data_IF_055827721080
#
_entry.id   IF_055827721080
#
_cell.length_a   1.000
_cell.length_b   1.000
_cell.length_c   1.000
_cell.angle_alpha   90.00
_cell.angle_beta   90.00
_cell.angle_gamma   90.00
#
_symmetry.space_group_name_H-M   'P 1'
#
loop_
_entity.id
_entity.type
_entity.pdbx_description
1 polymer ?
#
# COMPACT_ATOMS: atom_id res chain seq x y z
N UNK A 1 -12.97 -22.74 -44.50
CA UNK A 1 -12.41 -21.86 -43.60
C UNK A 1 -12.00 -23.29 -42.54
N UNK A 2 -10.60 -22.89 -42.52
CA UNK A 2 -10.07 -24.51 -41.33
C UNK A 2 -10.49 -23.28 -40.08
N UNK A 3 -11.43 -24.46 -38.88
CA UNK A 3 -11.62 -23.68 -37.69
C UNK A 3 -9.98 -24.19 -36.97
N UNK A 4 -9.67 -23.03 -37.04
CA UNK A 4 -8.38 -23.35 -35.99
C UNK A 4 -8.63 -23.43 -34.39
N UNK A 5 -9.60 -24.58 -34.24
CA UNK A 5 -9.08 -25.27 -32.71
C UNK A 5 -7.72 -25.13 -32.65
N UNK A 6 -6.91 -24.00 -32.03
CA UNK A 6 -5.94 -24.43 -30.84
C UNK A 6 -5.66 -25.05 -30.06
N UNK A 7 -5.34 -26.58 -30.39
CA UNK A 7 -5.50 -27.75 -28.81
C UNK A 7 -5.00 -26.53 -27.66
N UNK A 8 -5.79 -26.93 -27.06
CA UNK A 8 -5.64 -26.10 -25.39
C UNK A 8 -4.09 -26.63 -25.16
N UNK A 9 -3.51 -25.72 -24.87
CA UNK A 9 -2.56 -25.86 -24.45
C UNK A 9 -2.45 -26.09 -22.99
N UNK A 10 -1.87 -27.76 -22.73
CA UNK A 10 -2.39 -28.20 -21.08
C UNK A 10 -1.26 -27.64 -20.28
N UNK A 11 -1.20 -26.73 -19.71
CA UNK A 11 -0.06 -26.04 -19.15
C UNK A 11 0.63 -26.72 -18.03
N UNK A 12 -0.13 -27.92 -17.55
CA UNK A 12 0.15 -29.18 -16.89
C UNK A 12 0.92 -29.65 -17.00
N UNK A 13 1.37 -30.35 -18.44
CA UNK A 13 1.99 -31.10 -19.16
C UNK A 13 3.49 -29.85 -19.26
N UNK A 14 3.48 -28.74 -19.84
CA UNK A 14 4.43 -28.31 -20.07
C UNK A 14 4.80 -27.75 -18.98
N UNK A 15 4.18 -27.63 -17.84
CA UNK A 15 5.12 -27.41 -16.36
C UNK A 15 5.81 -28.05 -15.98
N UNK A 16 5.39 -29.43 -16.18
CA UNK A 16 5.67 -30.71 -15.62
C UNK A 16 6.96 -31.01 -16.07
N UNK A 17 7.34 -30.78 -17.56
CA UNK A 17 8.24 -31.31 -18.47
C UNK A 17 9.26 -30.22 -18.18
N UNK A 18 9.05 -28.66 -17.74
CA UNK A 18 9.79 -28.04 -17.33
C UNK A 18 10.57 -28.10 -15.93
N UNK A 19 9.69 -28.49 -15.46
CA UNK A 19 9.96 -28.76 -13.57
C UNK A 19 11.23 -29.92 -13.97
N UNK A 20 10.98 -31.05 -14.87
CA UNK A 20 11.83 -32.34 -14.39
C UNK A 20 12.60 -32.03 -15.57
N UNK A 21 13.16 -30.63 -16.12
CA UNK A 21 14.43 -30.17 -16.56
C UNK A 21 15.07 -28.95 -15.51
N UNK A 22 14.70 -28.47 -14.68
CA UNK A 22 15.01 -27.42 -13.69
C UNK A 22 15.54 -28.21 -12.34
N UNK A 23 16.82 -27.34 -12.13
CA UNK A 23 17.04 -27.65 -10.26
C UNK A 23 16.88 -26.64 -9.57
N UNK A 24 16.64 -25.33 -10.09
CA UNK A 24 16.64 -24.39 -9.53
C UNK A 24 15.50 -24.08 -8.49
N UNK A 25 15.89 -23.01 -7.34
CA UNK A 25 14.77 -23.30 -6.16
C UNK A 25 13.49 -22.62 -6.16
N UNK A 26 13.65 -21.55 -7.13
CA UNK A 26 12.29 -20.94 -7.74
C UNK A 26 12.16 -21.04 -9.49
N UNK A 27 11.01 -20.73 -9.87
CA UNK A 27 10.47 -21.39 -11.61
C UNK A 27 10.06 -20.25 -11.58
N UNK A 28 10.26 -19.26 -12.82
CA UNK A 28 9.59 -18.32 -13.33
C UNK A 28 8.49 -18.70 -14.30
N UNK A 29 7.31 -18.51 -14.33
CA UNK A 29 6.11 -19.07 -15.61
C UNK A 29 6.18 -17.51 -16.25
N UNK A 30 6.57 -17.89 -17.67
CA UNK A 30 6.00 -16.60 -18.46
C UNK A 30 5.53 -17.04 -19.79
N UNK A 31 4.61 -16.40 -20.25
CA UNK A 31 3.82 -16.29 -21.72
C UNK A 31 5.04 -16.30 -22.74
N UNK A 32 4.72 -16.38 -23.92
CA UNK A 32 5.34 -16.55 -25.33
C UNK A 32 4.91 -14.96 -25.58
N UNK A 33 3.90 -14.04 -25.20
CA UNK A 33 3.49 -13.06 -25.37
C UNK A 33 4.25 -12.08 -25.28
N UNK A 34 5.17 -12.31 -23.96
CA UNK A 34 5.19 -11.48 -23.05
C UNK A 34 6.72 -10.40 -23.34
N UNK A 35 7.17 -9.13 -23.68
CA UNK A 35 8.76 -8.48 -23.36
C UNK A 35 8.94 -8.13 -21.71
N UNK A 36 9.80 -8.17 -21.65
CA UNK A 36 9.85 -7.82 -20.39
C UNK A 36 11.24 -6.70 -20.46
N UNK A 37 10.92 -5.78 -19.08
CA UNK A 37 11.95 -4.53 -18.81
C UNK A 37 13.17 -4.59 -18.18
N UNK A 38 14.08 -4.13 -18.35
CA UNK A 38 15.40 -3.56 -17.81
C UNK A 38 15.05 -4.01 -15.93
N UNK A 39 15.39 -5.07 -14.68
CA UNK A 39 15.50 -5.50 -13.87
C UNK A 39 14.43 -6.03 -13.16
N UNK A 40 13.13 -6.47 -14.20
CA UNK A 40 12.30 -7.08 -13.84
C UNK A 40 12.04 -8.90 -13.12
N UNK A 41 12.86 -9.41 -13.36
CA UNK A 41 13.68 -10.69 -12.55
C UNK A 41 14.08 -10.40 -11.18
N UNK A 42 14.90 -9.33 -10.97
CA UNK A 42 15.45 -8.95 -10.12
C UNK A 42 15.20 -8.74 -9.04
N UNK A 43 13.46 -8.08 -9.56
CA UNK A 43 12.45 -7.03 -8.84
C UNK A 43 11.43 -8.18 -8.01
N UNK A 44 11.49 -9.09 -8.85
CA UNK A 44 10.62 -10.68 -9.05
C UNK A 44 11.02 -11.68 -7.59
N UNK A 45 12.50 -11.37 -8.12
CA UNK A 45 13.62 -12.70 -6.93
C UNK A 45 13.75 -11.80 -5.56
N UNK A 46 13.28 -10.00 -5.74
CA UNK A 46 13.92 -9.72 -4.20
C UNK A 46 12.64 -9.76 -3.23
N UNK A 47 11.77 -9.96 -4.07
CA UNK A 47 10.28 -10.25 -3.27
C UNK A 47 10.28 -11.79 -2.85
N UNK A 48 10.82 -12.40 -3.54
CA UNK A 48 10.84 -13.87 -3.08
C UNK A 48 11.30 -14.13 -1.74
N UNK A 49 10.15 -15.49 -0.96
CA UNK A 49 10.79 -15.13 0.74
C UNK A 49 10.05 -17.17 1.23
N UNK A 50 10.47 -17.16 2.46
CA UNK A 50 9.87 -18.29 2.79
C UNK A 50 8.28 -18.08 2.85
N UNK A 51 8.00 -16.85 3.62
CA UNK A 51 6.29 -16.39 3.62
C UNK A 51 5.97 -15.90 2.17
N UNK A 52 5.83 -15.54 1.11
CA UNK A 52 5.82 -15.68 -0.10
C UNK A 52 6.13 -16.35 -1.39
N UNK A 53 4.71 -17.15 -1.52
CA UNK A 53 4.55 -18.72 -2.18
C UNK A 53 4.39 -17.95 -3.77
N UNK A 54 4.12 -17.00 -4.25
CA UNK A 54 3.82 -16.47 -5.51
C UNK A 54 3.99 -14.64 -5.66
N UNK A 55 5.22 -14.27 -6.61
CA UNK A 55 5.91 -12.96 -6.74
C UNK A 55 4.95 -12.96 -8.13
N UNK A 56 4.43 -11.99 -8.49
CA UNK A 56 4.06 -11.37 -9.69
C UNK A 56 4.19 -10.38 -10.25
N UNK A 57 4.50 -10.03 -11.53
CA UNK A 57 4.55 -8.65 -12.13
C UNK A 57 3.20 -7.79 -12.24
N UNK A 58 3.63 -6.25 -12.77
CA UNK A 58 2.50 -5.56 -13.38
C UNK A 58 2.46 -5.85 -14.64
N UNK A 59 1.50 -6.26 -15.01
CA UNK A 59 1.27 -6.89 -16.48
C UNK A 59 0.62 -5.32 -17.49
N UNK A 60 1.41 -5.30 -18.50
CA UNK A 60 0.84 -3.47 -19.42
C UNK A 60 0.45 -3.62 -20.83
N UNK A 61 -0.13 -3.53 -21.37
CA UNK A 61 -0.87 -3.73 -22.66
C UNK A 61 -0.08 -2.96 -24.02
N UNK A 62 0.18 -3.54 -25.00
CA UNK A 62 1.00 -2.97 -25.87
C UNK A 62 0.55 -1.66 -26.09
N UNK A 63 -0.46 -0.96 -26.01
CA UNK A 63 -1.29 -0.01 -25.58
C UNK A 63 -0.46 1.11 -24.53
N UNK A 64 0.12 -0.18 -23.25
CA UNK A 64 0.49 0.80 -22.16
C UNK A 64 -0.59 0.66 -21.51
N UNK A 65 -1.97 0.32 -21.45
CA UNK A 65 -3.09 0.24 -20.42
C UNK A 65 -2.46 -0.57 -19.70
N UNK A 66 -2.62 -0.45 -17.85
CA UNK A 66 -2.77 -1.76 -17.35
C UNK A 66 -3.59 -2.27 -17.54
N UNK A 67 -2.93 -3.63 -17.04
CA UNK A 67 -3.94 -4.77 -17.53
C UNK A 67 -4.19 -5.67 -16.26
N UNK A 68 -3.28 -5.69 -15.56
CA UNK A 68 -3.57 -5.83 -13.81
C UNK A 68 -2.70 -5.57 -13.18
N UNK A 69 -2.84 -4.85 -11.45
CA UNK A 69 -1.91 -4.90 -10.40
C UNK A 69 -2.24 -5.89 -9.37
N UNK A 70 -2.56 -7.02 -10.19
CA UNK A 70 -3.51 -8.52 -9.29
C UNK A 70 -4.94 -8.26 -9.07
N UNK A 71 -5.50 -9.31 -8.49
CA UNK A 71 -6.90 -9.37 -8.30
C UNK A 71 -7.42 -9.64 -6.82
N UNK A 72 -8.88 -9.39 -6.95
CA UNK A 72 -9.13 -9.31 -5.35
C UNK A 72 -10.53 -10.11 -5.88
N UNK A 73 -11.12 -10.98 -4.89
CA UNK A 73 -12.31 -11.89 -5.02
C UNK A 73 -13.09 -10.75 -4.27
N UNK A 74 -14.61 -10.71 -4.72
CA UNK A 74 -15.66 -9.17 -3.31
C UNK A 74 -16.09 -10.81 -3.02
N UNK A 75 -17.20 -10.14 -2.19
CA UNK A 75 -17.83 -11.21 -0.96
C UNK A 75 -18.88 -12.05 -2.05
N UNK A 76 -19.18 -11.44 -3.20
CA UNK A 76 -20.11 -12.54 -3.79
C UNK A 76 -19.39 -13.49 -4.50
N UNK A 77 -17.78 -13.44 -4.74
CA UNK A 77 -17.07 -14.21 -5.37
C UNK A 77 -16.77 -13.96 -6.52
N UNK A 78 -17.02 -12.84 -7.45
CA UNK A 78 -16.75 -12.34 -8.72
C UNK A 78 -15.33 -11.69 -8.27
N UNK A 79 -14.50 -11.99 -9.52
CA UNK A 79 -13.43 -11.12 -9.35
C UNK A 79 -12.64 -9.70 -9.95
N UNK A 80 -12.42 -9.13 -9.28
CA UNK A 80 -12.06 -7.86 -9.94
C UNK A 80 -10.62 -7.72 -10.30
N UNK A 81 -10.10 -7.36 -11.56
CA UNK A 81 -8.26 -7.24 -12.13
C UNK A 81 -8.41 -5.15 -11.81
N UNK A 82 -7.42 -5.43 -10.54
CA UNK A 82 -7.72 -3.87 -9.82
C UNK A 82 -6.36 -3.28 -11.15
N UNK A 83 -6.58 -2.13 -11.48
CA UNK A 83 -6.41 -1.09 -12.42
C UNK A 83 -6.29 -2.09 -13.83
N UNK A 84 -7.55 -2.87 -13.96
CA UNK A 84 -7.79 -2.94 -15.31
C UNK A 84 -8.07 -1.80 -16.27
N UNK A 85 -7.70 -1.58 -17.58
CA UNK A 85 -8.07 -0.36 -18.34
C UNK A 85 -7.21 1.28 -17.88
N UNK A 86 -6.29 1.12 -16.72
CA UNK A 86 -5.94 2.25 -16.24
C UNK A 86 -4.63 2.62 -16.66
N UNK A 87 -3.95 3.79 -16.01
CA UNK A 87 -2.95 3.96 -15.96
C UNK A 87 -1.29 3.59 -15.38
N UNK A 88 -0.48 2.72 -15.87
CA UNK A 88 0.59 2.55 -15.12
C UNK A 88 1.36 4.14 -14.63
N UNK A 89 1.91 3.39 -13.36
CA UNK A 89 2.53 4.76 -12.41
C UNK A 89 1.37 5.50 -11.37
N UNK A 90 0.36 5.41 -11.36
CA UNK A 90 -0.68 6.14 -10.29
C UNK A 90 -0.39 5.15 -9.07
N UNK A 91 -0.49 6.09 -7.88
CA UNK A 91 0.27 6.22 -6.47
C UNK A 91 -0.58 4.90 -6.33
N UNK A 92 -1.45 4.21 -5.90
CA UNK A 92 -2.63 3.49 -6.22
C UNK A 92 -1.47 2.03 -6.14
N UNK A 93 -0.98 2.12 -6.97
CA UNK A 93 0.03 0.39 -7.67
C UNK A 93 1.68 1.02 -7.57
N UNK A 94 1.87 1.98 -6.52
CA UNK A 94 2.87 2.31 -6.81
C UNK A 94 4.28 1.47 -5.13
N UNK A 95 3.42 1.02 -4.82
CA UNK A 95 3.88 0.02 -3.79
C UNK A 95 3.72 -1.66 -3.98
N UNK A 96 4.44 -2.35 -3.63
CA UNK A 96 4.33 -4.07 -3.14
C UNK A 96 3.17 -4.83 -2.83
N UNK A 97 1.96 -5.23 -3.51
CA UNK A 97 1.03 -5.53 -2.28
C UNK A 97 0.72 -6.74 -2.65
N UNK A 98 -0.17 -7.70 -1.32
CA UNK A 98 -0.36 -8.95 -1.42
C UNK A 98 -1.84 -8.83 -1.97
N UNK A 99 -2.21 -9.96 -2.94
CA UNK A 99 -3.37 -9.78 -3.80
C UNK A 99 -3.81 -11.31 -3.28
N UNK A 100 -5.17 -11.57 -3.82
CA UNK A 100 -6.09 -12.80 -4.06
C UNK A 100 -5.19 -13.95 -4.71
N UNK A 101 -5.39 -13.06 -5.84
CA UNK A 101 -4.65 -14.07 -7.52
C UNK A 101 -4.14 -13.23 -8.19
N UNK A 102 -3.60 -13.37 -9.13
CA UNK A 102 -2.56 -12.82 -10.46
C UNK A 102 -2.68 -13.87 -11.61
N UNK A 103 -2.57 -13.45 -12.47
CA UNK A 103 -1.74 -14.12 -13.84
C UNK A 103 -0.82 -15.33 -13.89
N UNK A 104 -0.49 -16.04 -13.93
CA UNK A 104 0.16 -16.94 -13.83
C UNK A 104 1.82 -16.55 -14.69
N UNK A 105 1.15 -15.61 -15.81
CA UNK A 105 2.49 -15.76 -16.61
C UNK A 105 3.05 -13.83 -15.63
N UNK A 106 4.25 -13.92 -15.91
CA UNK A 106 5.47 -12.87 -15.02
C UNK A 106 5.39 -13.22 -14.07
N UNK A 107 5.10 -14.88 -13.22
CA UNK A 107 5.38 -14.96 -11.53
C UNK A 107 6.94 -15.53 -11.51
N UNK A 108 6.84 -15.46 -10.22
CA UNK A 108 8.19 -16.21 -9.74
C UNK A 108 7.55 -17.10 -8.56
N UNK A 109 7.74 -18.26 -8.56
CA UNK A 109 6.79 -19.84 -7.75
C UNK A 109 8.07 -20.47 -7.10
N UNK A 110 8.29 -21.30 -5.74
CA UNK A 110 9.06 -21.71 -5.39
C UNK A 110 8.85 -23.02 -5.85
N UNK A 111 9.55 -23.88 -6.44
CA UNK A 111 9.61 -24.78 -7.12
C UNK A 111 8.75 -25.59 -6.30
N UNK A 112 9.13 -26.40 -5.01
CA UNK A 112 8.50 -27.09 -4.20
C UNK A 112 7.13 -27.22 -4.53
N UNK A 113 6.68 -25.86 -4.07
CA UNK A 113 5.36 -25.08 -4.15
C UNK A 113 4.51 -25.41 -5.54
N UNK A 114 5.36 -25.30 -6.81
CA UNK A 114 4.71 -25.76 -8.56
C UNK A 114 4.40 -27.09 -8.55
N UNK A 115 5.63 -27.31 -7.72
CA UNK A 115 5.71 -29.15 -7.87
C UNK A 115 4.13 -29.94 -7.07
N UNK A 116 3.73 -29.76 -5.69
CA UNK A 116 2.85 -29.84 -4.56
C UNK A 116 1.82 -29.26 -5.44
N UNK A 117 1.51 -28.47 -6.21
CA UNK A 117 0.37 -28.02 -7.08
C UNK A 117 0.16 -28.85 -7.76
N UNK A 118 1.05 -28.93 -9.00
CA UNK A 118 0.93 -30.16 -10.40
C UNK A 118 0.70 -31.83 -9.84
N UNK A 119 1.52 -31.82 -8.71
CA UNK A 119 0.71 -33.26 -8.10
C UNK A 119 -0.81 -33.34 -7.63
N UNK A 120 -1.36 -32.59 -6.91
CA UNK A 120 -2.90 -31.96 -6.21
C UNK A 120 -3.69 -32.19 -7.25
N UNK A 121 -3.60 -32.02 -9.24
CA UNK A 121 -4.46 -31.99 -10.21
C UNK A 121 -4.04 -32.99 -11.14
N UNK A 122 -4.64 -33.12 -12.20
CA UNK A 122 -4.52 -33.60 -13.58
C UNK A 122 -4.38 -32.87 -14.58
N UNK A 123 -4.98 -31.44 -14.59
CA UNK A 123 -4.76 -30.64 -15.75
C UNK A 123 -4.73 -29.02 -15.43
N UNK A 124 -4.08 -28.18 -15.92
CA UNK A 124 -4.12 -26.54 -16.03
C UNK A 124 -4.91 -25.61 -17.50
N UNK A 125 -5.27 -25.09 -17.40
CA UNK A 125 -5.90 -24.27 -18.16
C UNK A 125 -5.08 -22.85 -18.11
N UNK A 126 -4.81 -21.72 -19.35
CA UNK A 126 -4.96 -20.85 -19.39
C UNK A 126 -5.44 -19.85 -18.61
N UNK A 127 -6.99 -19.76 -18.55
CA UNK A 127 -8.03 -19.43 -18.13
C UNK A 127 -7.61 -18.96 -16.28
N UNK A 128 -7.61 -20.59 -16.10
CA UNK A 128 -7.98 -20.76 -14.37
C UNK A 128 -6.68 -21.13 -13.64
N UNK A 129 -5.56 -21.38 -14.33
CA UNK A 129 -4.57 -21.67 -13.48
C UNK A 129 -3.90 -20.80 -12.18
N UNK A 130 -3.85 -19.73 -13.35
CA UNK A 130 -3.75 -18.40 -12.10
C UNK A 130 -4.19 -18.22 -10.61
N UNK A 131 -5.44 -18.33 -10.78
CA UNK A 131 -6.41 -18.08 -9.63
C UNK A 131 -6.20 -19.27 -8.61
N UNK A 132 -5.96 -20.28 -9.39
CA UNK A 132 -5.77 -22.00 -8.97
C UNK A 132 -4.72 -22.52 -8.15
N UNK A 133 -3.52 -21.61 -8.67
CA UNK A 133 -2.51 -21.83 -8.26
C UNK A 133 -1.94 -20.97 -7.17
N UNK A 134 -2.75 -18.98 -7.54
CA UNK A 134 -2.68 -18.57 -6.28
C UNK A 134 -3.57 -18.96 -4.60
N UNK A 135 -4.91 -19.49 -5.21
CA UNK A 135 -5.35 -20.18 -3.91
C UNK A 135 -4.88 -21.30 -3.66
N UNK A 136 -3.92 -22.04 -3.85
CA UNK A 136 -3.43 -23.27 -3.43
C UNK A 136 -1.91 -22.61 -2.79
N UNK A 137 -1.30 -21.51 -3.19
CA UNK A 137 -0.37 -20.96 -2.26
C UNK A 137 -0.63 -20.20 -1.18
N UNK A 138 -2.04 -19.79 -1.01
CA UNK A 138 -2.45 -19.08 0.12
C UNK A 138 -3.19 -19.97 0.77
N UNK A 139 -3.44 -20.96 0.77
CA UNK A 139 -3.57 -22.41 1.23
C UNK A 139 -2.88 -23.31 1.96
N UNK A 140 -1.59 -23.03 1.24
CA UNK A 140 -0.20 -23.38 1.98
C UNK A 140 0.13 -22.63 3.18
N UNK A 141 -0.73 -21.58 3.35
CA UNK A 141 -0.09 -19.91 4.52
C UNK A 141 0.88 -19.40 4.11
N UNK A 142 1.04 -19.39 2.68
CA UNK A 142 2.19 -18.30 2.09
C UNK A 142 1.20 -17.23 1.33
N UNK A 143 1.95 -16.01 0.82
CA UNK A 143 1.54 -15.25 0.79
C UNK A 143 1.54 -14.80 -0.85
N UNK A 144 0.45 -14.18 -1.57
CA UNK A 144 0.71 -13.61 -2.98
C UNK A 144 0.72 -12.30 -3.13
N UNK A 145 1.94 -11.82 -4.00
CA UNK A 145 2.38 -10.35 -4.06
C UNK A 145 2.77 -10.18 -5.44
N UNK A 146 2.28 -8.70 -5.88
CA UNK A 146 2.40 -8.13 -6.74
C UNK A 146 3.49 -7.34 -6.43
N UNK A 147 4.43 -7.40 -7.34
CA UNK A 147 6.14 -6.55 -7.20
C UNK A 147 5.75 -5.57 -8.18
N UNK A 148 5.32 -4.23 -7.92
CA UNK A 148 5.05 -3.11 -8.82
C UNK A 148 6.38 -2.62 -9.67
N UNK A 149 7.51 -2.76 -9.03
CA UNK A 149 8.58 -2.42 -9.79
C UNK A 149 8.36 -3.44 -11.07
N UNK A 150 8.14 -4.46 -10.93
CA UNK A 150 7.94 -5.63 -11.66
C UNK A 150 7.49 -5.48 -13.31
N UNK A 151 7.87 -4.55 -13.90
CA UNK A 151 6.70 -4.27 -15.10
C UNK A 151 7.11 -5.32 -16.45
N UNK A 152 5.56 -6.13 -16.92
CA UNK A 152 6.12 -7.02 -18.17
C UNK A 152 5.35 -6.17 -19.56
N UNK A 153 5.84 -6.44 -20.48
CA UNK A 153 4.14 -6.05 -21.30
C UNK A 153 4.20 -7.35 -22.41
N UNK A 154 2.94 -7.25 -22.49
CA UNK A 154 1.78 -8.09 -22.92
C UNK A 154 1.35 -7.73 -24.48
N UNK A 155 1.86 -8.50 -25.34
CA UNK A 155 1.48 -7.87 -27.36
C UNK A 155 -0.03 -9.03 -27.52
N UNK A 156 -0.68 -9.04 -26.44
CA UNK A 156 -2.17 -9.54 -26.87
C UNK A 156 -2.91 -9.05 -25.99
N UNK A 157 -3.90 -8.02 -26.66
CA UNK A 157 -5.01 -7.76 -25.90
C UNK A 157 -5.68 -8.60 -25.03
N UNK A 158 -6.15 -8.71 -23.69
CA UNK A 158 -7.56 -9.27 -23.27
C UNK A 158 -8.66 -8.58 -23.66
N UNK A 159 -9.43 -9.56 -24.59
CA UNK A 159 -10.97 -9.62 -24.95
C UNK A 159 -11.61 -8.55 -24.26
N UNK A 160 -12.39 -7.46 -24.82
CA UNK A 160 -12.78 -6.37 -24.47
C UNK A 160 -13.71 -6.96 -23.58
N UNK A 161 -14.59 -7.92 -24.15
CA UNK A 161 -15.44 -8.46 -23.71
C UNK A 161 -15.49 -9.21 -21.90
N UNK A 162 -14.26 -9.58 -21.70
CA UNK A 162 -14.09 -9.80 -20.48
C UNK A 162 -13.83 -8.68 -19.34
N UNK A 163 -13.92 -7.50 -20.01
CA UNK A 163 -13.84 -6.71 -18.86
C UNK A 163 -15.37 -6.69 -17.46
N UNK A 164 -14.78 -7.50 -16.84
CA UNK A 164 -15.94 -7.45 -15.55
C UNK A 164 -16.24 -6.14 -15.01
N UNK A 165 -17.67 -6.00 -14.40
CA UNK A 165 -18.50 -5.15 -14.07
C UNK A 165 -17.65 -4.37 -12.97
N UNK A 166 -17.81 -2.86 -13.57
CA UNK A 166 -17.55 -2.03 -12.98
C UNK A 166 -17.86 -1.41 -11.25
N UNK A 167 -16.78 -1.79 -10.66
CA UNK A 167 -17.14 -1.75 -9.06
C UNK A 167 -16.75 -0.15 -9.42
N UNK A 168 -16.68 0.04 -7.93
CA UNK A 168 -16.29 1.59 -7.44
C UNK A 168 -14.95 1.67 -6.95
N UNK A 169 -14.27 2.84 -6.96
CA UNK A 169 -12.62 2.74 -6.82
C UNK A 169 -12.59 2.54 -5.42
N UNK A 170 -13.46 3.06 -4.65
CA UNK A 170 -13.94 2.92 -3.14
C UNK A 170 -13.73 1.43 -2.26
N UNK A 171 -14.80 0.38 -3.52
CA UNK A 171 -14.62 -0.92 -2.80
C UNK A 171 -13.11 -1.29 -3.15
N UNK A 172 -12.75 -1.34 -5.01
CA UNK A 172 -11.29 -1.66 -5.02
C UNK A 172 -10.26 -1.38 -3.96
N UNK A 173 -10.04 -0.20 -3.39
CA UNK A 173 -9.40 0.12 -2.48
C UNK A 173 -9.28 -0.14 -1.06
N UNK A 174 -11.06 -0.85 -0.70
CA UNK A 174 -11.28 -1.74 0.44
C UNK A 174 -10.42 -2.80 0.56
N UNK A 175 -10.97 -3.59 -0.98
CA UNK A 175 -10.56 -5.10 -0.63
C UNK A 175 -8.99 -5.19 -0.95
N UNK A 176 -8.21 -4.34 -1.74
CA UNK A 176 -7.04 -4.15 -2.15
C UNK A 176 -6.42 -4.26 -0.54
N UNK A 177 -6.84 -3.30 0.39
CA UNK A 177 -6.26 -3.14 1.52
C UNK A 177 -7.00 -4.32 2.83
N UNK A 178 -7.75 -5.04 2.13
CA UNK A 178 -8.19 -6.16 3.47
C UNK A 178 -7.48 -6.76 4.51
N UNK A 179 -6.03 -7.28 3.83
CA UNK A 179 -5.18 -8.52 4.45
C UNK A 179 -4.25 -7.77 5.26
N UNK A 180 -4.47 -6.07 4.99
CA UNK A 180 -3.56 -5.79 5.67
C UNK A 180 -3.51 -4.72 7.04
N UNK A 181 -3.04 -4.86 8.19
CA UNK A 181 -3.00 -4.05 9.32
C UNK A 181 -3.94 -2.47 9.00
N UNK A 182 -3.75 -1.69 10.43
CA UNK A 182 -4.46 -0.71 10.56
C UNK A 182 -3.37 0.58 9.62
N UNK A 183 -4.35 1.66 8.95
CA UNK A 183 -3.71 2.55 7.70
C UNK A 183 -3.56 3.47 9.00
N UNK A 184 -2.66 4.52 8.24
CA UNK A 184 -2.14 5.68 8.82
C UNK A 184 -2.11 6.49 7.80
N UNK A 185 -2.44 7.89 7.73
CA UNK A 185 -1.99 8.95 6.88
C UNK A 185 -1.28 9.85 7.34
N UNK A 186 -0.24 10.36 6.26
CA UNK A 186 0.57 11.15 6.51
C UNK A 186 0.51 12.27 5.47
N UNK A 187 -0.05 13.54 6.29
CA UNK A 187 -0.03 14.98 5.41
C UNK A 187 1.38 16.00 5.46
N UNK A 188 1.95 15.60 4.73
CA UNK A 188 3.48 16.54 4.95
C UNK A 188 4.06 17.11 3.72
N UNK A 189 4.03 18.57 3.59
CA UNK A 189 4.41 19.89 2.74
C UNK A 189 4.50 19.18 1.34
N UNK A 190 5.93 18.58 1.46
CA UNK A 190 6.64 18.37 -0.28
C UNK A 190 7.65 17.18 0.51
N UNK A 191 7.78 16.11 -0.58
CA UNK A 191 9.20 15.46 -0.53
C UNK A 191 9.87 15.85 -0.95
N UNK A 192 10.71 17.35 -1.85
CA UNK A 192 11.40 17.98 -1.91
C UNK A 192 11.96 18.59 -0.76
N UNK A 193 12.46 17.81 0.08
CA UNK A 193 12.81 18.25 1.21
C UNK A 193 14.55 18.87 1.10
N UNK A 194 14.81 20.13 1.60
CA UNK A 194 16.86 20.12 1.21
C UNK A 194 17.54 19.26 2.74
N UNK A 195 18.19 18.97 2.57
CA UNK A 195 19.20 17.74 3.24
C UNK A 195 19.74 18.68 4.40
N UNK A 196 19.83 18.51 5.85
CA UNK A 196 20.45 19.11 6.55
C UNK A 196 19.32 19.97 7.84
N UNK A 197 17.69 19.94 6.79
CA UNK A 197 17.07 20.88 7.33
C UNK A 197 16.08 19.70 8.75
N UNK A 198 16.28 20.34 9.92
CA UNK A 198 15.91 19.64 11.48
C UNK A 198 14.43 18.92 10.92
N UNK A 199 13.62 19.84 10.56
CA UNK A 199 11.99 19.40 10.10
C UNK A 199 11.90 17.89 9.28
N UNK A 200 12.50 18.41 7.87
CA UNK A 200 13.11 17.33 7.07
C UNK A 200 13.51 15.84 7.45
N UNK A 201 14.65 16.08 8.32
CA UNK A 201 15.40 14.51 9.10
C UNK A 201 14.20 14.19 10.22
N UNK A 202 13.47 14.98 10.66
CA UNK A 202 12.57 14.12 11.56
C UNK A 202 11.63 13.68 11.08
N UNK A 203 10.72 14.17 9.57
CA UNK A 203 9.78 13.91 9.06
C UNK A 203 10.04 12.16 8.43
N UNK A 204 11.37 12.12 7.63
CA UNK A 204 11.71 11.03 6.90
C UNK A 204 12.06 9.92 8.44
N UNK A 205 12.28 10.51 9.15
CA UNK A 205 12.42 9.30 10.28
C UNK A 205 10.95 8.62 10.70
N UNK A 206 10.18 9.39 11.03
CA UNK A 206 8.67 9.14 11.71
C UNK A 206 8.30 8.45 10.30
N UNK A 207 8.47 8.96 9.02
CA UNK A 207 7.80 8.13 7.69
C UNK A 207 8.35 6.79 7.54
N UNK A 208 9.99 6.60 7.55
CA UNK A 208 10.36 4.82 7.95
C UNK A 208 10.33 4.19 9.22
N UNK A 209 10.04 5.09 10.38
CA UNK A 209 9.31 3.84 11.74
C UNK A 209 8.32 3.42 11.35
N UNK A 210 7.54 4.30 10.48
CA UNK A 210 5.77 3.88 10.23
C UNK A 210 5.40 2.78 9.30
N UNK A 211 6.38 2.87 8.33
CA UNK A 211 6.79 2.14 7.22
C UNK A 211 7.12 0.95 7.87
N UNK A 212 8.02 0.30 8.81
CA UNK A 212 8.69 -0.30 9.16
C UNK A 212 7.73 -1.48 10.75
N UNK A 213 6.45 -0.53 10.51
CA UNK A 213 5.61 -1.11 11.98
C UNK A 213 4.55 -1.84 11.51
N UNK A 214 4.48 -2.16 10.00
CA UNK A 214 3.45 -3.21 9.52
C UNK A 214 2.27 -2.30 9.42
N UNK A 215 1.91 -1.41 9.70
CA UNK A 215 0.67 -0.40 9.13
C UNK A 215 0.71 -0.03 7.39
N UNK A 216 -0.57 -0.28 7.10
CA UNK A 216 0.12 0.76 5.17
C UNK A 216 0.01 2.24 5.82
N UNK A 217 1.10 2.81 5.07
CA UNK A 217 1.30 4.30 5.52
C UNK A 217 0.92 5.00 3.98
N UNK A 218 -0.40 6.20 4.08
CA UNK A 218 -0.83 7.10 2.92
C UNK A 218 -0.19 8.30 3.35
N UNK A 219 0.89 8.48 2.87
CA UNK A 219 1.78 10.00 2.16
C UNK A 219 1.50 10.71 1.13
N UNK A 220 0.61 11.89 2.00
CA UNK A 220 -0.08 12.91 0.68
C UNK A 220 1.01 13.90 1.26
N UNK A 221 1.90 14.52 0.13
CA UNK A 221 2.23 15.88 -0.51
C UNK A 221 1.33 16.85 -0.53
N UNK A 222 1.09 17.97 0.02
CA UNK A 222 0.33 19.27 -0.81
C UNK A 222 0.65 19.79 -1.62
N UNK A 223 1.60 19.38 -1.89
CA UNK A 223 2.54 20.60 -3.27
C UNK A 223 1.91 19.21 -4.44
N UNK A 224 1.56 18.48 -3.86
CA UNK A 224 1.10 17.34 -5.08
C UNK A 224 2.85 17.11 -5.81
N UNK A 225 3.62 17.17 -5.78
CA UNK A 225 4.83 16.50 -6.36
C UNK A 225 5.43 15.41 -5.52
N UNK A 226 5.62 14.16 -6.93
CA UNK A 226 6.25 13.04 -6.49
C UNK A 226 7.96 13.20 -7.22
N UNK A 227 8.30 13.95 -6.26
CA UNK A 227 9.90 14.35 -5.93
C UNK A 227 10.65 13.05 -5.74
N UNK A 228 11.81 12.84 -7.13
CA UNK A 228 12.23 11.79 -6.93
C UNK A 228 13.85 11.75 -6.68
N UNK A 229 14.19 11.12 -6.02
CA UNK A 229 14.26 10.03 -6.08
C UNK A 229 13.10 9.13 -4.83
N UNK A 230 13.10 10.27 -3.70
CA UNK A 230 12.38 10.15 -2.51
C UNK A 230 11.34 9.44 -2.88
N UNK A 231 10.35 9.54 -3.52
CA UNK A 231 8.91 8.72 -3.92
C UNK A 231 9.29 7.12 -4.19
N UNK A 232 10.33 6.81 -4.84
CA UNK A 232 10.93 5.33 -4.69
C UNK A 232 11.35 5.07 -4.00
N UNK A 233 11.96 5.83 -3.06
CA UNK A 233 12.75 5.45 -1.54
C UNK A 233 11.61 5.31 -0.64
N UNK A 234 10.55 5.82 -0.34
CA UNK A 234 9.64 5.81 0.22
C UNK A 234 8.78 4.43 -0.43
N UNK A 235 8.34 4.25 -1.63
CA UNK A 235 7.75 3.43 -2.01
C UNK A 235 8.13 1.88 -1.76
N UNK A 236 9.34 1.66 -2.01
CA UNK A 236 10.07 0.90 -1.58
C UNK A 236 10.29 0.14 -0.21
N UNK A 237 10.03 1.09 0.67
CA UNK A 237 9.64 1.19 2.05
C UNK A 237 7.72 0.68 2.20
N UNK A 238 7.16 0.24 0.99
CA UNK A 238 5.72 0.22 1.56
C UNK A 238 5.23 1.36 1.85
N UNK A 239 5.40 2.46 1.67
CA UNK A 239 4.96 3.98 1.93
C UNK A 239 4.18 4.29 0.56
N UNK A 240 2.74 4.49 0.61
CA UNK A 240 1.97 4.95 -0.50
C UNK A 240 2.29 6.38 -0.45
N UNK A 241 2.78 6.85 -1.72
CA UNK A 241 2.87 8.41 -2.17
C UNK A 241 1.53 8.67 -3.14
N UNK A 242 0.75 9.73 -1.74
CA UNK A 242 -0.36 9.70 -2.26
C UNK A 242 -1.01 11.18 -2.99
N UNK A 243 -0.24 11.21 -4.93
CA UNK A 243 -0.89 12.31 -5.56
C UNK A 243 -1.91 12.92 -5.75
N UNK A 244 -2.97 12.15 -5.28
CA UNK A 244 -4.44 13.31 -5.96
C UNK A 244 -4.70 14.29 -5.16
N UNK A 245 -5.29 15.19 -6.04
CA UNK A 245 -5.42 16.54 -5.81
C UNK A 245 -6.86 16.52 -4.28
N UNK A 246 -6.25 17.44 -3.69
CA UNK A 246 -7.86 17.72 -2.41
C UNK A 246 -8.70 17.39 -3.34
N UNK A 247 -9.90 16.84 -2.28
CA UNK A 247 -11.26 16.41 -3.00
C UNK A 247 -11.95 16.23 -4.42
N UNK A 248 -10.71 15.64 -4.66
CA UNK A 248 -10.56 14.85 -6.33
C UNK A 248 -11.23 13.60 -5.68
N UNK A 249 -12.06 12.49 -6.63
CA UNK A 249 -13.14 11.61 -6.68
C UNK A 249 -11.57 10.94 -6.07
N UNK A 250 -10.80 10.89 -6.70
CA UNK A 250 -9.62 9.48 -6.12
C UNK A 250 -9.55 9.76 -4.64
N UNK A 251 -9.06 11.13 -4.25
CA UNK A 251 -9.11 11.08 -2.74
C UNK A 251 -9.94 11.30 -2.04
N UNK A 252 -10.88 11.40 -2.39
CA UNK A 252 -12.38 10.71 -1.66
C UNK A 252 -12.44 9.43 -1.51
N UNK A 253 -12.28 8.38 -2.61
CA UNK A 253 -12.34 7.11 -2.90
C UNK A 253 -11.98 6.40 -1.62
N UNK A 254 -10.12 7.27 -1.70
CA UNK A 254 -9.16 6.15 -0.57
C UNK A 254 -9.81 6.66 0.34
N UNK A 255 -10.42 8.25 1.31
CA UNK A 255 -10.64 8.45 2.20
C UNK A 255 -11.75 7.74 2.90
N UNK A 256 -12.67 7.66 1.81
CA UNK A 256 -14.04 6.32 2.44
C UNK A 256 -13.74 5.19 2.59
N UNK A 257 -12.62 4.58 1.76
CA UNK A 257 -12.14 2.79 1.63
C UNK A 257 -11.16 2.95 2.94
N UNK A 258 -10.84 3.68 3.40
CA UNK A 258 -9.87 4.04 4.99
C UNK A 258 -10.88 4.29 5.99
N UNK A 259 -12.00 4.72 6.15
CA UNK A 259 -12.99 5.17 7.00
C UNK A 259 -13.17 3.86 8.10
N UNK A 260 -13.11 3.60 9.09
CA UNK A 260 -12.77 2.92 10.14
C UNK A 260 -11.84 2.12 10.54
N UNK A 261 -11.51 2.46 9.56
CA UNK A 261 -9.56 1.34 9.53
C UNK A 261 -7.87 2.14 9.58
N UNK A 262 -8.32 3.53 9.86
CA UNK A 262 -7.28 4.68 10.18
C UNK A 262 -6.97 5.04 11.64
N UNK A 263 -6.21 4.39 12.08
CA UNK A 263 -5.56 4.73 13.23
C UNK A 263 -5.20 6.21 13.75
N UNK A 264 -4.73 6.94 12.67
CA UNK A 264 -4.62 8.39 13.14
C UNK A 264 -4.18 9.00 12.00
N UNK A 265 -4.37 10.03 11.85
CA UNK A 265 -3.76 11.20 10.62
C UNK A 265 -2.56 11.85 11.43
N UNK A 266 -0.96 11.86 11.13
CA UNK A 266 -0.43 12.60 11.27
C UNK A 266 0.13 13.49 10.01
N UNK A 267 0.17 15.34 10.95
CA UNK A 267 0.77 16.09 9.91
C UNK A 267 1.87 16.52 10.34
N UNK A 268 2.89 16.29 9.42
CA UNK A 268 4.36 17.59 9.80
C UNK A 268 4.33 18.56 8.98
N UNK A 269 3.79 18.69 8.30
CA UNK A 269 4.04 20.56 7.93
C UNK A 269 2.37 21.27 8.87
N UNK A 270 2.94 21.72 10.10
CA UNK A 270 2.07 22.76 10.39
C UNK A 270 1.09 23.71 9.48
N UNK A 271 2.24 23.98 8.36
CA UNK A 271 1.09 25.60 8.41
C UNK A 271 0.26 25.07 7.48
N UNK A 272 0.41 23.61 6.39
CA UNK A 272 -0.82 23.20 5.37
C UNK A 272 -1.15 22.30 5.79
N UNK A 273 -1.14 21.91 7.34
CA UNK A 273 -1.53 20.53 7.69
C UNK A 273 -3.02 20.97 7.94
N UNK A 274 -3.52 22.23 8.28
CA UNK A 274 -4.65 22.30 9.29
C UNK A 274 -5.80 22.20 8.11
N UNK A 275 -5.46 22.79 6.69
CA UNK A 275 -6.82 22.45 5.53
C UNK A 275 -6.87 21.11 5.53
N UNK A 276 -6.15 20.48 4.92
CA UNK A 276 -6.03 18.96 4.64
C UNK A 276 -6.37 17.96 6.14
N UNK A 277 -6.12 18.58 7.44
CA UNK A 277 -6.70 17.72 8.42
C UNK A 277 -8.19 18.04 8.60
N UNK A 278 -8.61 18.94 8.57
CA UNK A 278 -10.03 19.11 8.23
C UNK A 278 -10.97 18.84 7.58
N UNK A 279 -10.54 18.94 6.11
CA UNK A 279 -11.09 17.67 4.56
C UNK A 279 -11.02 16.02 5.49
N UNK A 280 -10.02 15.73 5.52
CA UNK A 280 -9.56 14.70 6.14
C UNK A 280 -10.81 13.95 7.61
N UNK A 281 -10.68 14.88 8.48
CA UNK A 281 -11.51 14.42 9.66
C UNK A 281 -13.24 14.65 9.20
N UNK A 282 -13.38 15.25 8.37
CA UNK A 282 -14.61 15.41 8.18
C UNK A 282 -15.61 14.32 7.03
N UNK A 283 -14.56 13.29 6.64
CA UNK A 283 -14.91 12.26 5.77
C UNK A 283 -14.03 10.81 6.30
N UNK A 284 -13.05 11.27 7.06
CA UNK A 284 -12.62 9.36 8.09
C UNK A 284 -13.49 9.49 8.86
N UNK A 285 -14.60 10.57 9.89
CA UNK A 285 -15.17 10.23 10.91
C UNK A 285 -14.32 10.47 12.20
N UNK A 286 -14.47 10.27 12.98
CA UNK A 286 -13.76 10.26 14.37
C UNK A 286 -12.41 9.26 14.43
N UNK A 287 -11.46 10.11 13.92
CA UNK A 287 -10.13 9.15 14.00
C UNK A 287 -9.10 10.64 14.36
N UNK A 288 -7.70 10.24 15.47
CA UNK A 288 -7.28 11.12 16.20
C UNK A 288 -5.75 11.53 14.85
N UNK A 289 -6.14 13.15 15.24
CA UNK A 289 -4.83 13.96 14.74
C UNK A 289 -3.47 14.10 15.34
N UNK A 290 -2.85 13.64 15.35
CA UNK A 290 -1.35 13.78 15.82
C UNK A 290 -0.48 14.86 14.71
N UNK A 291 0.11 15.48 15.29
CA UNK A 291 0.85 16.88 14.13
C UNK A 291 2.13 17.06 15.05
N UNK A 292 2.83 17.32 14.28
CA UNK A 292 4.60 17.79 14.40
C UNK A 292 4.80 18.67 14.73
N UNK A 293 4.99 19.65 15.95
CA UNK A 293 5.21 20.98 15.92
C UNK A 293 6.54 21.21 15.34
N UNK A 294 7.59 20.71 14.79
CA UNK A 294 8.58 21.07 15.00
C UNK A 294 8.92 22.46 13.83
N UNK A 295 9.68 22.97 14.51
CA UNK A 295 9.64 24.47 13.64
C UNK A 295 8.75 25.80 14.17
N UNK A 296 7.50 24.93 14.46
CA UNK A 296 6.45 26.64 15.26
C UNK A 296 6.83 26.41 16.29
N UNK A 297 5.95 27.58 16.73
CA UNK A 297 5.30 28.42 18.29
C UNK A 297 4.16 27.43 18.65
N UNK A 298 4.33 26.11 18.96
CA UNK A 298 2.83 25.39 19.71
C UNK A 298 2.11 26.06 20.51
N UNK A 299 2.51 27.64 21.02
CA UNK A 299 1.24 27.93 21.67
C UNK A 299 0.33 28.43 20.61
N UNK A 300 0.92 29.57 19.65
CA UNK A 300 0.05 30.41 18.53
C UNK A 300 -0.89 29.40 17.73
N UNK A 301 -0.12 28.17 17.32
CA UNK A 301 -0.79 27.19 16.35
C UNK A 301 -1.86 26.44 17.08
N UNK A 302 -1.65 25.95 18.36
CA UNK A 302 -2.60 25.16 19.51
C UNK A 302 -4.07 26.46 19.15
N UNK A 303 -3.69 27.76 19.79
CA UNK A 303 -5.12 29.04 19.70
C UNK A 303 -5.65 28.75 18.09
N UNK A 304 -4.68 28.61 16.91
CA UNK A 304 -4.83 28.79 15.79
C UNK A 304 -5.93 27.61 15.49
N UNK A 305 -5.53 26.15 15.64
CA UNK A 305 -6.19 25.23 15.51
C UNK A 305 -7.78 25.16 16.54
N UNK A 306 -7.66 25.88 17.24
CA UNK A 306 -8.95 25.83 18.64
C UNK A 306 -10.15 26.86 18.22
N UNK A 307 -9.76 27.52 17.38
CA UNK A 307 -10.28 28.47 16.91
C UNK A 307 -11.23 27.79 15.61
N UNK A 308 -10.43 27.17 14.89
CA UNK A 308 -11.24 26.52 13.50
C UNK A 308 -12.34 25.29 13.62
N UNK A 309 -12.79 24.60 12.31
CA UNK A 309 -14.05 23.63 12.90
C UNK A 309 -13.16 22.25 13.57
N UNK A 310 -12.42 22.25 13.30
CA UNK A 310 -11.44 21.04 13.67
C UNK A 310 -11.38 20.83 14.68
N UNK A 311 -11.32 21.68 15.74
CA UNK A 311 -11.35 21.58 17.42
C UNK A 311 -12.71 21.94 17.74
N UNK A 312 -14.07 21.83 17.59
CA UNK A 312 -15.50 21.27 17.49
C UNK A 312 -15.81 19.95 17.43
N UNK A 313 -14.45 19.33 16.95
CA UNK A 313 -14.55 17.81 16.39
C UNK A 313 -14.05 16.71 17.06
N UNK A 314 -12.87 17.49 17.95
CA UNK A 314 -11.54 16.76 18.58
C UNK A 314 -11.63 17.04 20.37
N UNK A 315 -11.39 16.68 21.11
CA UNK A 315 -10.70 16.42 22.33
C UNK A 315 -9.09 16.35 22.26
N UNK A 316 -8.85 18.11 22.83
CA UNK A 316 -7.03 18.41 22.67
C UNK A 316 -6.35 17.77 23.81
N UNK A 317 -4.93 16.50 23.30
CA UNK A 317 -4.17 16.58 24.30
C UNK A 317 -2.33 16.75 23.94
N UNK A 318 -1.88 17.33 24.84
CA UNK A 318 -0.84 17.63 24.41
C UNK A 318 0.34 16.90 25.12
N UNK A 319 0.77 16.03 24.14
CA UNK A 319 2.31 14.99 25.07
C UNK A 319 3.50 15.93 24.87
N UNK A 320 4.05 16.70 25.98
CA UNK A 320 5.28 16.95 26.08
C UNK A 320 6.55 16.26 26.54
N UNK A 321 5.71 14.84 27.24
CA UNK A 321 6.94 14.28 28.06
C UNK A 321 6.29 12.25 27.95
N UNK A 322 7.05 11.90 28.33
CA UNK A 322 6.76 10.59 27.92
C UNK A 322 6.60 9.73 29.23
N UNK A 323 6.42 10.42 29.94
CA UNK A 323 5.19 10.64 31.37
C UNK A 323 3.88 10.64 31.34
N UNK A 324 4.01 11.81 30.54
CA UNK A 324 2.40 12.34 30.15
C UNK A 324 1.54 11.04 29.21
N UNK A 325 2.49 10.85 28.48
CA UNK A 325 2.05 9.67 27.19
C UNK A 325 1.69 8.88 27.80
N UNK A 326 2.17 7.86 28.75
CA UNK A 326 1.79 6.83 29.67
C UNK A 326 0.62 7.46 30.89
N UNK A 327 0.92 8.57 31.39
CA UNK A 327 -0.27 8.69 32.65
C UNK A 327 -1.68 8.73 31.25
N UNK A 328 -1.61 9.53 30.16
CA UNK A 328 -2.33 9.26 29.23
C UNK A 328 -3.04 8.01 28.67
N UNK A 329 -2.65 6.69 28.35
CA UNK A 329 -2.74 5.50 28.16
C UNK A 329 -3.32 5.20 29.24
N UNK A 330 -2.92 5.58 30.36
CA UNK A 330 -3.35 4.78 31.96
C UNK A 330 -5.11 4.94 32.25
N UNK A 331 -5.08 6.22 31.76
CA UNK A 331 -6.71 6.43 32.18
C UNK A 331 -7.76 5.59 31.11
N UNK A 332 -8.30 4.77 32.13
CA UNK A 332 -9.54 4.10 31.65
C UNK A 332 -11.05 5.09 31.98
N UNK A 333 -11.53 5.07 30.82
CA UNK A 333 -12.74 5.76 30.65
C UNK A 333 -13.19 7.58 30.57
N UNK A 334 -12.13 8.07 30.18
CA UNK A 334 -11.94 9.53 29.50
C UNK A 334 -12.25 9.28 28.25
N UNK A 335 -12.83 10.59 27.51
CA UNK A 335 -13.09 10.46 26.12
C UNK A 335 -11.68 10.88 25.60
N UNK A 336 -11.31 9.83 24.50
CA UNK A 336 -9.99 9.59 23.93
C UNK A 336 -9.75 10.87 23.24
N UNK A 337 -8.32 11.10 24.07
CA UNK A 337 -7.58 12.19 23.05
C UNK A 337 -8.27 12.05 21.59
N UNK A 338 -8.62 13.17 20.77
CA UNK A 338 -9.00 12.87 19.57
C UNK A 338 -7.73 14.33 18.48
N UNK A 339 -6.77 14.91 19.40
CA UNK A 339 -5.71 15.76 18.81
C UNK A 339 -4.53 15.31 19.78
N UNK A 340 -3.32 15.18 19.60
CA UNK A 340 -2.20 14.47 19.99
C UNK A 340 -0.90 15.83 19.60
N UNK A 341 -0.29 16.70 19.93
CA UNK A 341 0.38 16.91 19.68
C UNK A 341 2.31 16.94 20.34
N UNK A 342 2.73 16.13 18.95
CA UNK A 342 4.27 16.17 19.55
C UNK A 342 5.03 17.44 19.74
N UNK A 343 6.25 16.64 20.42
CA UNK A 343 6.72 18.75 21.37
C UNK A 343 7.90 18.90 19.90
N UNK A 344 8.36 20.24 19.81
CA UNK A 344 9.79 20.61 19.09
C UNK A 344 10.76 19.91 19.81
N UNK A 345 11.61 19.16 19.37
CA UNK A 345 13.23 19.26 20.22
C UNK A 345 13.88 20.63 19.36
N UNK A 346 14.11 21.63 19.89
CA UNK A 346 14.96 22.61 19.14
C UNK A 346 16.56 22.01 18.33
N UNK A 347 16.44 20.78 18.38
CA UNK A 347 17.65 20.47 17.74
C UNK A 347 17.41 19.77 16.62
N UNK A 348 16.44 19.19 16.39
CA UNK A 348 15.66 19.15 14.30
C UNK A 348 16.39 17.38 14.64
N UNK A 349 17.20 16.63 15.75
CA UNK A 349 17.60 15.80 15.62
C UNK A 349 16.59 14.71 16.07
N UNK A 350 16.07 13.54 15.25
CA UNK A 350 15.79 12.47 15.82
C UNK A 350 16.23 11.87 17.16
N UNK A 351 16.13 11.88 18.41
CA UNK A 351 16.39 11.75 19.51
C UNK A 351 16.16 10.27 20.50
N UNK A 352 17.08 9.22 20.85
CA UNK A 352 16.30 8.42 21.57
C UNK A 352 14.67 8.75 22.13
N UNK A 353 14.91 9.76 22.75
CA UNK A 353 13.92 10.66 23.40
C UNK A 353 12.73 10.95 22.98
N UNK A 354 13.14 11.02 21.55
CA UNK A 354 11.63 11.48 20.28
C UNK A 354 11.27 10.16 19.51
N UNK A 355 12.16 8.91 19.75
CA UNK A 355 11.17 8.17 19.58
C UNK A 355 10.56 7.43 20.75
N UNK A 356 10.75 7.22 21.93
CA UNK A 356 9.82 7.08 22.84
C UNK A 356 9.26 8.02 22.89
N UNK A 357 9.01 9.08 22.62
CA UNK A 357 7.75 9.82 22.44
C UNK A 357 6.81 9.19 21.26
N UNK A 358 7.11 9.53 20.25
CA UNK A 358 6.77 9.45 19.07
C UNK A 358 5.82 7.96 19.43
N UNK A 359 6.47 6.48 19.81
CA UNK A 359 6.25 5.44 20.37
C UNK A 359 5.38 5.79 21.21
N UNK A 360 5.12 6.20 22.09
CA UNK A 360 4.07 6.75 23.24
C UNK A 360 2.95 7.29 23.15
N UNK A 361 2.86 8.18 21.87
CA UNK A 361 2.21 8.94 21.48
C UNK A 361 1.02 8.05 20.12
N UNK A 362 1.85 7.03 19.59
CA UNK A 362 1.45 6.04 18.98
C UNK A 362 0.57 4.95 19.79
N UNK A 363 0.93 4.99 20.88
CA UNK A 363 0.34 3.69 21.37
C UNK A 363 -1.03 4.54 22.27
N UNK A 364 -1.00 6.04 22.43
CA UNK A 364 -2.33 6.56 22.89
C UNK A 364 -3.51 6.50 22.03
N UNK A 365 -2.95 6.85 20.37
CA UNK A 365 -4.10 6.33 19.30
C UNK A 365 -4.51 5.07 19.05
N UNK A 366 -3.56 4.19 19.20
CA UNK A 366 -4.16 2.91 18.77
C UNK A 366 -5.14 2.49 19.82
N UNK A 367 -5.10 2.80 21.05
CA UNK A 367 -5.69 2.03 21.28
C UNK A 367 -7.53 2.19 21.21
N UNK A 368 -7.79 3.43 20.75
CA UNK A 368 -8.87 4.03 20.52
C UNK A 368 -9.60 3.40 19.13
N UNK A 369 -8.79 2.33 18.43
CA UNK A 369 -9.56 1.90 17.58
C UNK A 369 -10.18 0.04 18.40
#
# INVERSE_FOLDING_TARGET
>A
MVNVSANPIDLHAVWTAALSASTAPYVVLIGSGIDVTPGWLDELVAQASTSVGMVASVIVGDDLSLQESGRFTLDDGSVVRFGADDRVGRWMYGVDREVDSCSPFGSVVPRALLADWLASRDAASNEDAGELLSAFVRDAGSKVVVANRAVLIERFDIDVSERADRVSLVEQLRRRDLRTGSHVIVVNRSLASPEGVASSERTEFLLRNLGESGRIVHLIPTDMNRAQPQTEQFEAQGIEVVDAPMGSDELLALVHALNGRTEFVLVTDPHVGVWWASFLLEHLGHVPLMYDSVGVDLADERNALLEKPIARMTDVVIVESVDEAKAIEQRVGSPLASLVVLPSDNTGQSSALFQLLFDAATAVVSRQI
#
